data_IF_912764679591
#
_entry.id   IF_912764679591
#
_cell.length_a   1.000
_cell.length_b   1.000
_cell.length_c   1.000
_cell.angle_alpha   90.00
_cell.angle_beta   90.00
_cell.angle_gamma   90.00
#
_symmetry.space_group_name_H-M   'P 1'
#
loop_
_entity.id
_entity.type
_entity.pdbx_description
1 polymer ?
#
# COMPACT_ATOMS: atom_id res chain seq x y z
N UNK A 1 21.56 -9.13 -10.53
CA UNK A 1 20.57 -10.22 -9.89
C UNK A 1 19.50 -9.62 -9.79
N UNK A 2 18.59 -10.50 -10.44
CA UNK A 2 16.93 -10.35 -10.74
C UNK A 2 16.56 -9.58 -9.92
N UNK A 3 15.71 -8.86 -9.66
CA UNK A 3 15.20 -8.08 -8.39
C UNK A 3 15.83 -6.79 -7.43
N UNK A 4 17.15 -6.75 -7.52
CA UNK A 4 17.88 -5.97 -7.12
C UNK A 4 18.11 -4.71 -7.88
N UNK A 5 18.59 -3.71 -7.04
CA UNK A 5 19.05 -2.19 -7.81
C UNK A 5 20.47 -1.83 -8.06
N UNK A 6 20.94 -3.21 -7.76
CA UNK A 6 22.50 -3.06 -7.57
C UNK A 6 23.34 -2.72 -5.82
N UNK A 7 24.34 -2.48 -6.21
CA UNK A 7 25.44 -2.26 -4.70
C UNK A 7 25.41 -0.98 -4.75
N UNK A 8 25.65 -0.71 -3.81
CA UNK A 8 26.26 1.15 -3.71
C UNK A 8 27.14 1.57 -4.59
N UNK A 9 27.18 2.76 -4.90
CA UNK A 9 28.41 3.33 -5.87
C UNK A 9 29.50 4.00 -4.88
N UNK A 10 30.60 3.77 -5.80
CA UNK A 10 31.81 4.21 -5.04
C UNK A 10 31.42 5.22 -4.49
N UNK A 11 31.77 5.65 -2.98
CA UNK A 11 31.95 6.96 -2.44
C UNK A 11 30.75 6.96 -1.37
N UNK A 12 29.83 5.74 -1.90
CA UNK A 12 28.28 6.00 -0.80
C UNK A 12 28.09 4.75 -0.22
N UNK A 13 27.96 4.96 1.07
CA UNK A 13 27.86 3.73 2.04
C UNK A 13 26.35 3.48 2.18
N UNK A 14 25.58 2.21 2.06
CA UNK A 14 24.51 2.35 2.47
C UNK A 14 24.12 1.75 3.73
N UNK A 15 23.08 1.39 4.52
CA UNK A 15 22.46 1.16 5.87
C UNK A 15 21.35 0.49 5.70
N UNK A 16 20.93 -0.13 6.35
CA UNK A 16 20.14 -0.59 6.40
C UNK A 16 19.17 -0.42 8.00
N UNK A 17 18.07 0.93 8.12
CA UNK A 17 17.84 1.16 9.65
C UNK A 17 16.98 0.31 10.22
N UNK A 18 17.01 0.13 11.25
CA UNK A 18 15.72 -0.53 12.20
C UNK A 18 14.81 0.38 12.50
N UNK A 19 13.61 0.16 13.33
CA UNK A 19 13.00 1.72 14.30
C UNK A 19 13.37 1.78 15.45
N UNK A 20 14.63 0.65 15.93
CA UNK A 20 15.49 1.50 17.08
C UNK A 20 16.54 2.51 17.03
N UNK A 21 16.63 3.03 15.78
CA UNK A 21 17.67 3.88 14.93
C UNK A 21 19.13 3.39 14.58
N UNK A 22 19.19 1.64 14.96
CA UNK A 22 20.26 1.01 14.13
C UNK A 22 20.33 -0.02 12.93
N UNK A 23 21.61 -0.06 12.52
CA UNK A 23 21.44 -1.01 11.80
C UNK A 23 20.92 -2.19 11.98
N UNK A 24 19.90 -3.14 10.70
CA UNK A 24 20.13 -4.00 11.21
C UNK A 24 20.67 -5.48 10.54
N UNK A 25 21.35 -6.63 10.82
CA UNK A 25 21.78 -7.75 10.29
C UNK A 25 21.17 -7.92 8.62
N UNK A 26 22.41 -8.22 7.67
CA UNK A 26 22.43 -8.46 6.21
C UNK A 26 21.28 -9.42 6.49
N UNK A 27 20.28 -9.26 5.11
CA UNK A 27 18.96 -10.10 4.84
C UNK A 27 18.06 -9.22 5.65
N UNK A 28 18.02 -9.13 6.87
CA UNK A 28 16.66 -8.17 7.00
C UNK A 28 16.53 -7.16 6.72
N UNK A 29 15.17 -6.60 6.93
CA UNK A 29 14.34 -5.88 6.43
C UNK A 29 14.65 -4.47 7.30
N UNK A 30 14.65 -3.08 6.79
CA UNK A 30 15.10 -1.96 7.32
C UNK A 30 14.63 -0.64 5.95
N UNK A 31 14.80 0.33 7.30
CA UNK A 31 15.09 1.40 6.06
C UNK A 31 16.36 1.62 4.95
N UNK A 32 16.16 2.12 3.96
CA UNK A 32 17.36 2.03 3.20
C UNK A 32 18.13 3.75 3.49
N UNK A 33 19.20 3.73 4.17
CA UNK A 33 19.15 5.17 4.50
C UNK A 33 20.64 4.72 3.88
N UNK A 34 21.63 6.11 3.81
CA UNK A 34 22.81 6.49 2.82
C UNK A 34 24.07 7.43 3.07
N UNK A 35 24.91 7.41 3.45
CA UNK A 35 25.89 8.19 3.78
C UNK A 35 27.03 8.59 2.35
N UNK A 36 27.31 9.79 1.90
CA UNK A 36 28.18 9.81 0.95
C UNK A 36 28.25 11.24 0.64
N UNK A 37 28.94 11.81 -0.51
CA UNK A 37 29.51 13.51 -1.13
C UNK A 37 28.31 13.86 -1.70
N UNK A 38 27.26 12.54 -2.41
CA UNK A 38 25.97 12.67 -3.02
C UNK A 38 24.92 13.66 -1.75
N UNK A 39 24.60 13.12 -0.51
CA UNK A 39 23.87 13.79 0.78
C UNK A 39 23.94 14.96 0.90
N UNK A 40 22.91 15.47 0.81
CA UNK A 40 22.47 17.13 0.83
C UNK A 40 22.81 17.58 2.49
N UNK A 41 22.63 19.05 2.60
CA UNK A 41 23.14 19.72 3.65
C UNK A 41 21.42 19.72 4.14
N UNK A 42 20.63 19.87 3.07
CA UNK A 42 19.20 20.26 4.17
C UNK A 42 18.71 20.39 2.82
N UNK A 43 17.49 20.95 3.45
CA UNK A 43 15.99 21.44 2.49
C UNK A 43 16.63 23.27 3.06
N UNK A 44 16.32 23.69 1.85
CA UNK A 44 16.69 25.56 2.26
C UNK A 44 15.45 25.96 3.01
N UNK A 45 16.00 27.12 4.16
CA UNK A 45 15.67 27.46 5.07
C UNK A 45 14.23 26.15 5.88
N UNK A 46 14.43 25.00 5.84
CA UNK A 46 13.35 24.34 6.24
C UNK A 46 13.81 23.31 7.60
N UNK A 47 14.69 23.87 8.54
CA UNK A 47 15.30 22.78 9.45
C UNK A 47 14.56 21.95 10.07
N UNK A 48 13.29 21.78 10.22
CA UNK A 48 12.36 20.94 10.74
C UNK A 48 12.27 19.93 9.85
N UNK A 49 12.06 19.65 8.82
CA UNK A 49 11.98 19.00 7.48
C UNK A 49 13.35 18.26 7.43
N UNK A 50 14.51 19.31 7.25
CA UNK A 50 16.41 18.76 7.63
C UNK A 50 15.97 17.83 8.26
N UNK A 51 15.68 17.76 9.57
CA UNK A 51 16.25 16.90 11.07
C UNK A 51 15.20 15.66 10.62
N UNK A 52 14.16 15.73 10.05
CA UNK A 52 13.56 14.53 9.26
C UNK A 52 13.83 13.30 8.58
N UNK A 53 14.80 13.65 8.27
CA UNK A 53 15.65 13.05 7.19
C UNK A 53 17.15 13.31 6.70
N UNK A 54 17.91 14.00 7.69
CA UNK A 54 19.41 13.79 8.22
C UNK A 54 19.49 13.45 9.17
N UNK A 55 20.16 12.19 9.79
CA UNK A 55 20.31 12.13 10.79
C UNK A 55 21.94 11.82 11.29
N UNK A 56 22.15 11.50 12.04
CA UNK A 56 23.91 11.32 12.85
C UNK A 56 24.00 9.38 12.14
N UNK A 57 25.32 9.42 11.13
CA UNK A 57 25.39 8.05 10.84
C UNK A 57 25.82 7.08 11.58
N UNK A 58 25.89 5.77 11.85
CA UNK A 58 26.16 4.71 12.82
C UNK A 58 27.91 4.84 13.49
N UNK A 59 28.40 5.14 11.72
CA UNK A 59 29.81 6.05 12.13
C UNK A 59 30.47 7.05 13.10
N UNK A 60 29.13 7.91 13.67
CA UNK A 60 29.46 8.91 14.76
C UNK A 60 29.85 9.99 13.98
N UNK A 61 29.97 10.21 12.63
CA UNK A 61 30.24 11.09 11.89
C UNK A 61 29.91 11.70 10.93
N UNK A 62 29.46 11.03 10.07
CA UNK A 62 28.72 11.13 8.77
C UNK A 62 27.28 11.42 8.77
N UNK A 63 26.88 12.32 7.90
CA UNK A 63 25.08 12.55 7.69
C UNK A 63 24.35 11.46 7.52
N UNK A 64 23.62 11.00 7.98
CA UNK A 64 22.91 9.68 7.67
C UNK A 64 21.55 10.67 6.87
N UNK A 65 21.30 9.87 5.27
CA UNK A 65 20.33 9.99 4.63
C UNK A 65 19.10 8.93 4.62
N UNK A 66 17.86 9.29 5.11
CA UNK A 66 16.72 8.56 5.63
C UNK A 66 16.03 9.08 4.07
N UNK A 67 15.97 7.63 3.10
CA UNK A 67 15.21 8.04 1.73
C UNK A 67 13.77 7.22 1.83
N UNK A 68 13.26 6.90 3.09
CA UNK A 68 12.14 6.70 2.77
C UNK A 68 11.69 5.32 2.58
N UNK A 69 12.43 4.74 2.13
CA UNK A 69 12.64 3.52 0.65
C UNK A 69 12.55 2.15 2.61
N UNK A 70 12.01 0.98 2.27
CA UNK A 70 12.23 -0.23 2.51
C UNK A 70 12.55 -1.01 1.99
N UNK A 71 13.42 -1.96 2.30
CA UNK A 71 14.46 -3.16 1.97
C UNK A 71 15.35 -3.85 2.49
N UNK A 72 16.48 -4.91 1.95
CA UNK A 72 17.17 -5.48 2.09
C UNK A 72 18.52 -5.47 1.32
N UNK A 73 19.54 -5.92 2.44
CA UNK A 73 20.37 -5.74 1.70
C UNK A 73 21.41 -7.22 1.80
N UNK A 74 22.01 -7.95 0.98
CA UNK A 74 22.35 -9.31 1.44
C UNK A 74 23.86 -9.36 1.72
N UNK A 75 24.44 -10.39 2.27
CA UNK A 75 26.05 -10.05 2.34
C UNK A 75 26.47 -10.10 1.21
N UNK A 76 26.37 -10.43 -0.17
CA UNK A 76 26.69 -10.04 -1.29
C UNK A 76 27.05 -8.00 -1.07
N UNK A 77 26.45 -7.37 -0.89
CA UNK A 77 26.15 -5.80 -0.66
C UNK A 77 25.27 -5.66 -1.85
N UNK A 78 24.43 -6.36 -2.22
CA UNK A 78 23.08 -6.30 -3.55
C UNK A 78 22.05 -5.58 -2.29
N UNK A 79 21.15 -4.73 -2.88
CA UNK A 79 20.04 -3.86 -2.27
C UNK A 79 19.09 -4.11 -2.85
N UNK A 80 17.96 -4.44 -2.45
CA UNK A 80 16.43 -5.14 -2.51
C UNK A 80 15.73 -4.16 -2.05
N UNK A 81 15.29 -3.01 -3.26
CA UNK A 81 13.62 -2.50 -2.50
C UNK A 81 12.42 -3.57 -2.47
N UNK A 82 12.29 -2.88 -0.92
CA UNK A 82 10.45 -4.00 -0.87
C UNK A 82 9.65 -3.25 -0.06
N UNK A 83 9.93 -1.09 -0.51
CA UNK A 83 8.18 -0.58 -0.66
C UNK A 83 8.87 1.24 0.16
N UNK A 84 7.93 1.63 0.45
CA UNK A 84 7.94 2.73 1.14
C UNK A 84 7.24 2.77 2.70
N UNK A 85 8.58 3.42 3.30
CA UNK A 85 8.13 3.50 4.91
C UNK A 85 6.44 4.25 5.14
N UNK A 86 6.22 5.68 4.01
CA UNK A 86 5.42 6.07 4.03
C UNK A 86 3.97 5.51 3.78
N UNK A 87 4.03 4.27 2.99
CA UNK A 87 2.70 3.39 2.80
C UNK A 87 2.75 2.38 3.38
N UNK A 88 3.51 2.18 4.21
CA UNK A 88 3.50 1.39 5.33
C UNK A 88 2.09 1.55 6.73
N UNK A 89 1.66 0.70 6.64
CA UNK A 89 0.59 0.42 7.78
C UNK A 89 0.61 -0.52 8.22
N UNK A 90 -0.23 -0.56 9.85
CA UNK A 90 -0.13 -1.54 11.04
C UNK A 90 -1.09 -2.10 10.75
N UNK A 91 -1.43 -3.03 10.98
CA UNK A 91 -2.44 -4.26 11.18
C UNK A 91 -2.45 -4.35 13.16
N UNK A 92 -3.65 -4.33 13.49
CA UNK A 92 -4.37 -4.53 14.88
C UNK A 92 -3.57 -5.39 15.72
N UNK A 93 -3.47 -6.63 15.39
CA UNK A 93 -2.27 -7.79 15.64
C UNK A 93 -0.80 -7.18 15.87
N UNK A 94 -0.67 -5.66 15.50
CA UNK A 94 0.78 -5.34 15.71
C UNK A 94 2.01 -5.23 14.33
N UNK A 95 1.60 -5.85 13.29
CA UNK A 95 2.01 -6.32 12.68
C UNK A 95 2.26 -5.18 11.26
N UNK A 96 3.45 -4.96 10.51
CA UNK A 96 3.69 -3.70 9.46
C UNK A 96 3.41 -4.42 8.39
N UNK A 97 2.60 -3.96 7.69
CA UNK A 97 2.21 -4.25 6.09
C UNK A 97 2.69 -3.01 5.15
N UNK A 98 3.83 -3.28 4.05
CA UNK A 98 3.46 -2.83 2.57
C UNK A 98 2.74 -2.85 1.54
N UNK A 99 1.69 -2.02 0.99
CA UNK A 99 1.08 -2.52 0.18
C UNK A 99 1.37 -2.59 -0.97
N UNK A 100 2.49 -2.10 -1.57
CA UNK A 100 2.86 -1.83 -2.80
C UNK A 100 3.64 -2.72 -3.52
N UNK A 101 4.50 -3.91 -2.74
CA UNK A 101 4.87 -4.99 -3.36
C UNK A 101 3.39 -6.28 -3.73
N UNK A 102 2.50 -6.14 -2.66
CA UNK A 102 1.54 -6.72 -2.67
C UNK A 102 0.56 -6.48 -3.93
N UNK A 103 0.16 -5.53 -3.75
CA UNK A 103 -0.55 -4.86 -5.42
C UNK A 103 0.34 -5.43 -6.44
N UNK A 104 1.33 -4.75 -6.78
CA UNK A 104 2.13 -4.90 -7.89
C UNK A 104 2.00 -6.71 -8.11
N UNK A 105 2.34 -7.38 -6.90
CA UNK A 105 2.34 -9.14 -7.39
C UNK A 105 0.97 -9.26 -7.49
N UNK A 106 -0.25 -8.70 -7.16
CA UNK A 106 -1.81 -9.02 -7.64
C UNK A 106 -1.95 -8.42 -8.66
N UNK A 107 -1.66 -7.22 -9.38
CA UNK A 107 -1.38 -6.51 -10.48
C UNK A 107 -0.39 -6.82 -11.99
N UNK A 108 -0.15 -8.31 -11.58
CA UNK A 108 0.74 -9.19 -12.65
C UNK A 108 -0.39 -10.00 -13.01
N UNK A 109 -1.45 -10.20 -12.80
CA UNK A 109 -2.63 -10.82 -13.18
C UNK A 109 -3.09 -9.94 -14.42
N UNK A 110 -3.53 -10.79 -15.53
CA UNK A 110 -4.19 -11.02 -16.82
C UNK A 110 -5.38 -10.15 -16.39
N UNK A 111 -6.29 -10.26 -15.09
CA UNK A 111 -7.44 -10.23 -14.82
C UNK A 111 -7.99 -8.95 -14.13
N UNK A 112 -6.43 -8.19 -13.45
CA UNK A 112 -6.56 -7.10 -12.14
C UNK A 112 -5.89 -5.80 -13.22
N UNK A 113 -6.74 -4.78 -13.52
CA UNK A 113 -6.10 -4.07 -14.29
C UNK A 113 -5.44 -2.55 -12.82
N UNK A 114 -5.98 -2.67 -11.67
CA UNK A 114 -5.60 -2.16 -11.05
C UNK A 114 -5.97 -2.29 -9.50
N UNK A 115 -5.15 -2.25 -8.58
CA UNK A 115 -5.33 -2.98 -7.35
C UNK A 115 -5.00 -1.90 -6.21
N UNK A 116 -6.04 -1.73 -4.87
CA UNK A 116 -5.20 -1.07 -3.72
C UNK A 116 -5.25 -2.23 -2.40
N UNK A 117 -4.85 -2.14 -1.86
CA UNK A 117 -4.69 -2.98 -0.68
C UNK A 117 -4.77 -1.73 0.59
N UNK A 118 -5.86 -2.53 1.58
CA UNK A 118 -6.52 -1.96 3.05
C UNK A 118 -6.18 -2.72 4.22
N UNK A 119 -5.67 -2.24 5.04
CA UNK A 119 -5.46 -2.55 6.35
C UNK A 119 -5.38 -2.36 7.59
N UNK A 120 -4.92 -0.83 7.71
CA UNK A 120 -4.33 -0.14 8.62
C UNK A 120 -5.83 0.08 9.63
N UNK A 121 -4.97 -0.58 10.61
CA UNK A 121 -5.65 -0.51 12.17
C UNK A 121 -6.88 -1.66 11.92
N UNK A 122 -6.99 -2.15 11.11
CA UNK A 122 -7.68 -3.72 11.15
C UNK A 122 -7.15 -4.83 11.39
N UNK A 123 -8.22 -6.38 11.82
CA UNK A 123 -7.37 -7.45 11.60
C UNK A 123 -6.50 -8.38 10.69
N UNK A 124 -6.70 -7.21 9.57
CA UNK A 124 -6.08 -8.59 8.59
C UNK A 124 -6.47 -7.42 7.12
N UNK A 125 -5.98 -7.70 6.08
CA UNK A 125 -5.90 -7.18 4.63
C UNK A 125 -7.35 -7.49 3.99
N UNK A 126 -7.47 -6.26 3.09
CA UNK A 126 -8.44 -6.37 2.29
C UNK A 126 -8.37 -5.76 1.19
N UNK A 127 -8.68 -6.29 0.03
CA UNK A 127 -8.17 -5.64 -1.97
C UNK A 127 -9.68 -5.22 -2.06
N UNK A 128 -9.15 -3.97 -3.12
CA UNK A 128 -10.22 -3.21 -4.00
C UNK A 128 -9.21 -3.57 -5.32
N UNK A 129 -10.42 -4.24 -5.87
CA UNK A 129 -9.82 -4.64 -7.19
C UNK A 129 -10.42 -3.70 -8.66
N UNK A 130 -9.79 -3.19 -9.61
CA UNK A 130 -10.45 -2.97 -11.02
C UNK A 130 -10.18 -4.31 -11.79
N UNK A 131 -11.38 -4.85 -12.35
CA UNK A 131 -11.26 -5.98 -13.19
C UNK A 131 -11.05 -5.74 -14.76
N UNK A 132 -10.13 -6.22 -15.41
CA UNK A 132 -10.63 -6.20 -16.69
C UNK A 132 -11.48 -7.02 -17.35
N UNK A 133 -12.83 -6.66 -17.33
CA UNK A 133 -13.68 -7.34 -17.93
C UNK A 133 -13.89 -8.35 -18.91
N UNK A 134 -12.94 -7.41 -19.96
CA UNK A 134 -12.98 -8.55 -21.57
C UNK A 134 -12.07 -9.83 -21.15
N UNK A 135 -10.92 -9.33 -20.29
CA UNK A 135 -9.94 -10.74 -20.07
C UNK A 135 -10.87 -11.67 -19.30
N UNK A 136 -11.52 -11.23 -18.25
CA UNK A 136 -12.55 -12.56 -17.58
C UNK A 136 -13.82 -13.09 -18.32
N UNK A 137 -14.13 -12.06 -19.28
CA UNK A 137 -15.19 -12.65 -19.87
C UNK A 137 -14.79 -13.31 -20.87
N UNK A 138 -13.16 -13.07 -21.96
CA UNK A 138 -12.81 -14.22 -22.74
C UNK A 138 -12.37 -15.37 -21.62
N UNK A 139 -12.30 -15.68 -20.80
CA UNK A 139 -11.23 -16.69 -20.53
C UNK A 139 -12.67 -17.68 -19.92
N UNK A 140 -13.96 -17.23 -19.09
CA UNK A 140 -14.90 -17.66 -18.70
C UNK A 140 -16.34 -18.27 -19.97
N UNK A 141 -15.98 -17.82 -21.26
CA UNK A 141 -16.41 -18.01 -22.12
C UNK A 141 -18.09 -17.35 -21.84
N UNK A 142 -17.79 -16.15 -21.44
CA UNK A 142 -18.92 -15.07 -20.79
C UNK A 142 -19.50 -14.26 -21.80
N UNK A 143 -20.55 -13.98 -22.39
CA UNK A 143 -21.34 -13.52 -23.95
C UNK A 143 -21.46 -12.40 -23.06
N UNK A 144 -21.13 -10.78 -24.27
CA UNK A 144 -21.08 -9.19 -23.85
C UNK A 144 -21.97 -8.61 -23.31
N UNK A 145 -22.87 -9.37 -23.85
CA UNK A 145 -24.35 -8.82 -23.44
C UNK A 145 -24.52 -9.08 -21.74
N UNK A 146 -23.92 -9.52 -21.23
CA UNK A 146 -24.29 -9.89 -19.56
C UNK A 146 -23.40 -8.66 -18.77
N UNK A 147 -24.25 -8.36 -18.05
CA UNK A 147 -24.38 -6.72 -16.70
C UNK A 147 -23.36 -7.01 -16.08
N UNK A 148 -22.40 -5.93 -15.94
CA UNK A 148 -21.16 -6.15 -15.23
C UNK A 148 -22.07 -6.47 -13.40
N UNK A 149 -22.68 -5.85 -13.08
CA UNK A 149 -23.22 -5.72 -11.78
C UNK A 149 -23.49 -7.90 -11.44
N UNK A 150 -24.35 -8.60 -12.59
CA UNK A 150 -24.19 -10.42 -12.08
C UNK A 150 -22.97 -10.82 -12.16
N UNK A 151 -21.44 -10.22 -13.64
CA UNK A 151 -20.47 -11.02 -12.78
C UNK A 151 -19.93 -10.42 -11.96
N UNK A 152 -19.91 -9.52 -11.01
CA UNK A 152 -19.52 -8.64 -9.70
C UNK A 152 -19.82 -10.06 -8.82
N UNK A 153 -20.64 -10.32 -8.83
CA UNK A 153 -21.32 -11.84 -7.76
C UNK A 153 -21.59 -13.28 -8.27
N UNK A 154 -20.66 -13.23 -9.56
CA UNK A 154 -20.47 -14.56 -10.25
C UNK A 154 -19.75 -15.87 -9.33
N UNK A 155 -20.39 -16.77 -9.15
CA UNK A 155 -19.29 -17.79 -8.37
C UNK A 155 -18.07 -18.00 -8.84
N UNK A 156 -18.28 -18.79 -10.42
CA UNK A 156 -17.21 -18.36 -11.53
C UNK A 156 -16.48 -17.71 -11.83
N UNK A 157 -16.63 -16.49 -11.55
CA UNK A 157 -15.70 -15.31 -11.63
C UNK A 157 -15.07 -14.75 -10.25
N UNK A 158 -16.07 -14.86 -9.18
CA UNK A 158 -15.03 -15.10 -8.16
C UNK A 158 -14.40 -16.61 -7.68
N UNK A 159 -14.22 -17.68 -8.22
CA UNK A 159 -13.31 -18.41 -8.08
C UNK A 159 -12.47 -18.75 -8.95
N UNK A 160 -12.41 -17.73 -9.81
CA UNK A 160 -10.57 -17.44 -11.23
C UNK A 160 -9.75 -16.62 -10.14
N UNK A 161 -10.80 -15.50 -9.41
CA UNK A 161 -9.89 -14.28 -9.03
C UNK A 161 -9.26 -14.83 -7.74
N UNK A 162 -10.21 -15.66 -6.73
CA UNK A 162 -9.59 -16.18 -5.81
C UNK A 162 -8.25 -17.14 -6.05
N UNK A 163 -8.48 -18.05 -7.20
CA UNK A 163 -7.30 -19.40 -7.66
C UNK A 163 -6.18 -18.22 -8.08
N UNK A 164 -6.31 -16.91 -8.66
CA UNK A 164 -5.18 -16.10 -9.28
C UNK A 164 -4.90 -15.15 -7.96
N UNK A 165 -5.27 -14.96 -6.79
CA UNK A 165 -4.58 -13.79 -6.35
C UNK A 165 -3.96 -14.99 -4.89
N UNK A 166 -4.73 -16.34 -4.72
CA UNK A 166 -3.57 -17.04 -3.78
C UNK A 166 -2.92 -17.58 -4.63
N UNK A 167 -2.36 -17.92 -6.22
CA UNK A 167 -1.60 -17.84 -6.68
C UNK A 167 -0.50 -17.34 -6.61
N UNK A 168 -0.80 -15.75 -7.15
CA UNK A 168 0.26 -14.77 -6.86
C UNK A 168 1.07 -14.66 -5.33
N UNK A 169 -0.16 -14.53 -4.38
CA UNK A 169 0.21 -14.51 -2.96
C UNK A 169 1.22 -15.27 -2.16
N UNK A 170 1.10 -16.78 -2.97
CA UNK A 170 1.49 -17.71 -2.16
C UNK A 170 2.83 -17.77 -1.30
N UNK A 171 3.77 -16.68 -1.91
CA UNK A 171 5.21 -16.46 -1.58
C UNK A 171 5.13 -15.36 -0.39
N UNK A 172 4.41 -14.70 -0.25
CA UNK A 172 3.59 -14.14 1.19
C UNK A 172 3.46 -13.58 2.48
N UNK A 173 3.85 -13.38 3.26
CA UNK A 173 3.68 -14.19 4.61
C UNK A 173 1.72 -14.00 4.85
N UNK A 174 1.60 -14.90 5.81
CA UNK A 174 0.03 -15.40 5.82
C UNK A 174 -0.95 -13.85 6.29
N UNK A 175 0.05 -12.79 7.18
CA UNK A 175 -0.57 -12.01 7.39
C UNK A 175 -0.81 -10.17 5.96
N UNK A 176 0.39 -10.52 5.57
CA UNK A 176 0.73 -9.75 3.54
C UNK A 176 -0.83 -9.92 3.11
N UNK A 177 -1.30 -11.37 3.14
CA UNK A 177 -2.07 -11.87 1.92
C UNK A 177 -3.72 -11.52 2.62
N UNK A 178 -4.38 -10.39 1.44
CA UNK A 178 -5.86 -10.17 1.57
C UNK A 178 -6.65 -11.23 1.72
N UNK A 179 -7.49 -10.99 2.69
CA UNK A 179 -8.40 -12.53 3.43
C UNK A 179 -9.68 -12.25 2.89
N UNK A 180 -10.11 -10.96 2.20
CA UNK A 180 -11.35 -10.74 0.98
C UNK A 180 -11.10 -9.49 0.04
N UNK A 181 -11.81 -9.44 -1.12
CA UNK A 181 -11.38 -8.50 -1.80
C UNK A 181 -13.22 -8.08 -2.37
N UNK A 182 -13.12 -6.97 -3.47
CA UNK A 182 -13.82 -6.89 -3.93
C UNK A 182 -13.55 -5.88 -5.21
N UNK A 183 -14.93 -5.96 -6.15
CA UNK A 183 -14.40 -4.76 -7.52
C UNK A 183 -15.11 -3.51 -7.64
N UNK A 184 -14.23 -2.84 -7.67
CA UNK A 184 -14.49 -1.05 -7.71
C UNK A 184 -14.46 -1.08 -9.10
N UNK A 185 -15.24 0.80 -8.97
CA UNK A 185 -14.78 1.29 -10.53
C UNK A 185 -13.36 1.26 -10.88
N UNK A 186 -12.94 1.86 -12.23
CA UNK A 186 -11.81 2.34 -12.88
C UNK A 186 -11.39 3.30 -11.70
N UNK A 187 -9.72 3.32 -11.36
CA UNK A 187 -9.40 4.67 -11.12
C UNK A 187 -8.66 5.40 -12.16
N UNK A 188 -9.15 6.89 -11.87
CA UNK A 188 -8.70 7.47 -12.93
C UNK A 188 -8.24 8.86 -12.75
N UNK A 189 -7.82 9.80 -13.60
CA UNK A 189 -7.63 10.94 -13.40
C UNK A 189 -9.13 12.04 -13.18
N UNK A 190 -10.00 11.44 -13.67
CA UNK A 190 -11.09 12.14 -13.68
C UNK A 190 -12.15 12.09 -12.41
N UNK A 191 -11.88 10.88 -11.60
CA UNK A 191 -12.76 10.97 -10.40
C UNK A 191 -11.23 11.07 -9.10
N UNK A 192 -10.29 11.73 -9.71
CA UNK A 192 -9.50 11.94 -9.13
C UNK A 192 -8.57 11.11 -7.74
N UNK A 193 -8.70 9.98 -8.53
CA UNK A 193 -8.12 8.57 -7.90
C UNK A 193 -6.65 8.70 -8.50
N UNK A 194 -6.28 9.21 -9.16
CA UNK A 194 -4.97 9.12 -10.31
C UNK A 194 -4.55 10.78 -9.74
N UNK A 195 -3.16 10.55 -9.84
CA UNK A 195 -2.19 11.76 -9.24
C UNK A 195 -2.24 12.61 -10.99
N UNK A 196 -1.73 13.35 -11.50
CA UNK A 196 -1.28 13.90 -12.65
C UNK A 196 -0.39 13.29 -13.43
N UNK A 197 0.47 12.08 -12.75
CA UNK A 197 1.84 11.28 -12.81
C UNK A 197 1.28 9.81 -12.64
N UNK A 198 -0.08 9.91 -13.41
CA UNK A 198 -0.73 8.49 -13.06
C UNK A 198 -0.73 7.70 -11.98
N UNK A 199 0.02 8.15 -10.33
CA UNK A 199 0.24 7.57 -9.35
C UNK A 199 -1.11 7.45 -8.50
N UNK A 200 -1.75 6.51 -7.66
CA UNK A 200 -2.73 6.06 -6.89
C UNK A 200 -2.67 7.03 -5.85
N UNK A 201 -3.90 7.84 -5.49
CA UNK A 201 -3.82 8.39 -4.36
C UNK A 201 -4.62 7.97 -3.28
N UNK A 202 -4.14 7.00 -3.02
CA UNK A 202 -4.21 6.19 -1.43
C UNK A 202 -5.64 6.40 -0.86
N UNK A 203 -5.46 7.56 0.00
CA UNK A 203 -6.10 7.59 0.91
C UNK A 203 -7.14 8.52 0.17
N UNK A 204 -7.55 9.15 -1.12
CA UNK A 204 -8.68 9.49 -1.65
C UNK A 204 -9.94 8.03 -1.80
N UNK A 205 -8.71 6.78 -2.43
CA UNK A 205 -9.55 5.93 -3.21
C UNK A 205 -10.31 5.17 -1.50
N UNK A 206 -9.37 4.81 -0.75
CA UNK A 206 -9.76 4.56 0.93
C UNK A 206 -11.02 5.15 1.40
N UNK A 207 -11.26 6.73 1.27
CA UNK A 207 -12.62 7.60 1.59
C UNK A 207 -13.39 7.46 0.60
N UNK A 208 -13.01 7.13 -0.65
CA UNK A 208 -14.38 6.42 -1.19
C UNK A 208 -14.63 5.51 -1.54
N UNK A 209 -14.43 4.54 -0.85
CA UNK A 209 -14.61 3.33 -1.11
C UNK A 209 -15.03 2.65 0.73
N UNK A 210 -14.83 3.73 1.36
CA UNK A 210 -14.52 3.71 2.95
C UNK A 210 -15.84 2.59 3.66
N UNK A 211 -16.96 2.97 2.87
CA UNK A 211 -18.80 2.55 3.29
C UNK A 211 -18.22 0.60 2.82
N UNK A 212 -17.39 0.34 1.60
CA UNK A 212 -17.35 -1.09 1.16
C UNK A 212 -16.20 -1.82 1.68
N UNK A 213 -15.37 -0.91 2.33
CA UNK A 213 -14.28 -1.95 3.05
C UNK A 213 -14.93 -1.97 4.52
N UNK A 214 -15.58 -1.13 4.84
CA UNK A 214 -16.31 -1.42 6.36
C UNK A 214 -16.79 -2.34 6.13
N UNK A 215 -17.99 -2.49 5.25
CA UNK A 215 -18.91 -4.45 4.95
C UNK A 215 -17.91 -5.55 4.96
N UNK A 216 -16.95 -5.30 4.45
CA UNK A 216 -15.68 -6.54 4.24
C UNK A 216 -15.23 -6.68 5.73
N UNK A 217 -15.22 -6.08 6.67
CA UNK A 217 -14.76 -6.51 7.82
C UNK A 217 -16.38 -6.65 8.94
N UNK A 218 -17.23 -6.81 8.39
CA UNK A 218 -18.81 -6.92 8.84
C UNK A 218 -19.17 -6.16 9.79
N UNK A 219 -18.65 -4.79 9.60
CA UNK A 219 -18.79 -3.88 10.33
C UNK A 219 -20.79 -3.21 9.76
N UNK A 220 -21.57 -4.00 10.16
CA UNK A 220 -22.83 -3.57 9.90
C UNK A 220 -23.47 -3.16 11.18
N UNK A 221 -23.68 -1.72 10.84
CA UNK A 221 -24.19 -0.62 11.31
C UNK A 221 -24.08 0.20 12.77
N UNK A 222 -23.42 1.72 12.44
CA UNK A 222 -24.17 2.58 13.18
C UNK A 222 -24.06 3.69 12.15
N UNK A 223 -25.35 4.17 11.29
CA UNK A 223 -25.62 4.91 11.03
C UNK A 223 -27.08 5.09 11.50
N UNK A 224 -27.27 5.31 12.51
CA UNK A 224 -28.52 6.13 13.13
C UNK A 224 -28.64 7.36 13.03
N UNK A 225 -29.27 7.64 12.01
CA UNK A 225 -30.00 9.20 11.90
C UNK A 225 -29.91 10.58 13.28
N UNK A 226 -29.15 11.29 13.18
CA UNK A 226 -29.52 12.46 14.12
C UNK A 226 -30.99 12.76 13.01
N UNK A 227 -31.69 12.82 13.55
CA UNK A 227 -33.11 13.48 12.95
C UNK A 227 -33.46 14.13 14.62
N UNK A 228 -33.61 15.48 14.72
CA UNK A 228 -34.54 16.03 15.54
C UNK A 228 -34.35 15.87 17.05
N UNK A 229 -33.50 16.70 17.49
CA UNK A 229 -34.06 17.88 19.01
C UNK A 229 -33.93 19.21 17.97
N UNK A 230 -35.11 19.77 17.95
CA UNK A 230 -35.58 21.36 17.83
C UNK A 230 -35.77 22.02 19.32
N UNK A 231 -34.77 22.48 19.90
CA UNK A 231 -34.85 23.11 20.69
C UNK A 231 -36.19 24.04 20.35
N UNK A 232 -37.30 24.03 20.86
CA UNK A 232 -38.25 25.48 21.01
C UNK A 232 -37.37 26.11 22.56
N UNK A 233 -36.96 27.11 22.10
CA UNK A 233 -37.30 28.38 23.33
C UNK A 233 -37.77 29.52 23.17
N UNK A 234 -39.06 29.66 23.41
CA UNK A 234 -39.61 30.69 23.44
C UNK A 234 -39.16 32.08 24.10
N UNK A 235 -38.84 33.35 23.44
CA UNK A 235 -38.61 34.57 23.93
C UNK A 235 -39.53 35.20 23.86
N UNK A 236 -40.74 35.24 25.23
CA UNK A 236 -40.94 36.58 24.93
C UNK A 236 -41.49 36.47 26.97
N UNK A 237 -40.85 38.08 27.24
CA UNK A 237 -41.37 38.42 28.25
C UNK A 237 -42.24 38.19 28.99
#
# INVERSE_FOLDING_TARGET
KPGCVGKPIGGVNVYLMGEDGKPVPSGQEGEICCTGPNVMRGYYKNPEATAEVISVAPDGKSRLFHTGDLGRMGEDGFVQVTGRVKEMYKLENGKYVCPTPIEEAIGMSRFINQVVLCGANRPYNVALLVPDWTAIRSELSIDDSAPEEDLVNDSHVKRLINGEIQSLTARLKKFEVPQDWTFVAPFTAANNMLTPKMSIRRHMVVKTYENLIARMYGDDNMTTAATDGVNHDEKVA
#
